data_IF_169798631678
#
_entry.id   IF_169798631678
#
_cell.length_a   1.000
_cell.length_b   1.000
_cell.length_c   1.000
_cell.angle_alpha   90.00
_cell.angle_beta   90.00
_cell.angle_gamma   90.00
#
_symmetry.space_group_name_H-M   'P 1'
#
loop_
_entity.id
_entity.type
_entity.pdbx_description
1 polymer ?
#
# COMPACT_ATOMS: atom_id res chain seq x y z
N UNK A 1 11.63 3.33 2.72
CA UNK A 1 10.43 3.08 3.81
C UNK A 1 9.13 2.40 3.08
N UNK A 2 8.20 3.46 2.53
CA UNK A 2 7.29 3.52 1.50
C UNK A 2 7.79 1.86 0.61
N UNK A 3 8.51 2.65 -0.34
CA UNK A 3 9.25 1.20 -1.46
C UNK A 3 9.98 0.60 0.01
N UNK A 4 9.73 -0.87 -0.30
CA UNK A 4 10.13 -1.71 0.60
C UNK A 4 11.25 -2.73 -0.24
N UNK A 5 11.77 -3.72 0.27
CA UNK A 5 12.31 -4.74 -0.58
C UNK A 5 11.48 -5.36 -1.47
N UNK A 6 12.57 -6.06 -2.53
CA UNK A 6 12.15 -6.76 -4.06
C UNK A 6 11.19 -8.04 -3.26
N UNK A 7 10.37 -8.74 -4.47
CA UNK A 7 9.60 -9.84 -3.86
C UNK A 7 10.44 -11.05 -3.67
N UNK A 8 10.00 -11.70 -2.86
CA UNK A 8 11.00 -12.72 -2.21
C UNK A 8 12.05 -12.17 -0.41
N UNK A 9 11.71 -11.27 -0.54
CA UNK A 9 12.40 -10.18 0.56
C UNK A 9 11.72 -10.05 2.23
N UNK A 10 13.33 -10.07 2.78
CA UNK A 10 12.59 -9.66 4.30
C UNK A 10 11.83 -9.00 5.06
N UNK A 11 11.97 -7.63 3.61
CA UNK A 11 11.24 -6.26 4.28
C UNK A 11 9.79 -6.24 3.97
N UNK A 12 9.29 -5.36 4.66
CA UNK A 12 7.73 -4.74 4.11
C UNK A 12 7.77 -3.62 3.55
N UNK A 13 6.86 -3.18 3.74
CA UNK A 13 6.16 -2.00 2.46
C UNK A 13 5.65 -2.72 1.11
N UNK A 14 5.47 -1.30 0.99
CA UNK A 14 5.43 -1.80 -1.13
C UNK A 14 6.53 -2.53 -1.66
N UNK A 15 6.47 -3.67 -2.64
CA UNK A 15 7.52 -4.76 -3.19
C UNK A 15 7.64 -3.57 -3.95
N UNK A 16 9.29 -3.57 -4.17
CA UNK A 16 9.46 -2.73 -5.32
C UNK A 16 9.07 -3.09 -6.88
N UNK A 17 8.52 -4.41 -7.36
CA UNK A 17 7.73 -4.41 -8.16
C UNK A 17 6.41 -4.08 -8.35
N UNK A 18 6.09 -3.71 -7.39
CA UNK A 18 4.64 -3.49 -7.35
C UNK A 18 4.83 -1.73 -7.85
N UNK A 19 5.53 -1.00 -7.19
CA UNK A 19 5.39 0.11 -7.65
C UNK A 19 6.50 0.63 -8.81
N UNK A 20 6.97 -0.27 -9.45
CA UNK A 20 7.53 -0.53 -10.65
C UNK A 20 6.15 -0.60 -11.71
N UNK A 21 5.72 -1.29 -11.58
CA UNK A 21 4.32 -2.05 -12.18
C UNK A 21 3.51 -0.65 -12.63
N UNK A 22 2.88 0.04 -11.55
CA UNK A 22 1.95 0.91 -11.04
C UNK A 22 2.73 2.15 -12.19
N UNK A 23 3.87 2.54 -11.42
CA UNK A 23 4.64 3.59 -12.41
C UNK A 23 5.00 3.42 -13.99
N UNK A 24 5.28 2.36 -14.29
CA UNK A 24 5.52 1.55 -15.91
C UNK A 24 3.97 1.92 -16.54
N UNK A 25 2.96 1.73 -16.12
CA UNK A 25 1.83 1.44 -16.22
C UNK A 25 1.19 3.07 -16.88
N UNK A 26 1.68 4.03 -15.90
CA UNK A 26 0.87 5.37 -16.17
C UNK A 26 1.92 5.69 -16.86
N UNK A 27 3.34 5.60 -17.23
CA UNK A 27 4.39 5.93 -18.37
C UNK A 27 3.88 5.21 -19.35
N UNK A 28 3.16 4.03 -19.58
CA UNK A 28 3.09 3.31 -21.01
C UNK A 28 1.76 3.46 -21.52
N UNK A 29 0.88 4.17 -20.57
CA UNK A 29 -0.57 4.71 -20.82
C UNK A 29 -0.33 6.15 -21.63
N UNK A 30 0.57 6.58 -21.24
CA UNK A 30 1.00 7.92 -22.57
C UNK A 30 1.59 7.74 -23.83
N UNK A 31 2.36 6.33 -24.25
CA UNK A 31 2.50 6.62 -25.36
C UNK A 31 1.20 5.45 -26.28
N UNK A 32 0.17 5.05 -25.73
CA UNK A 32 -1.10 4.59 -26.07
C UNK A 32 -1.21 3.09 -26.26
N UNK A 33 0.26 2.51 -25.70
CA UNK A 33 0.22 1.18 -25.75
C UNK A 33 -0.55 0.39 -25.27
N UNK A 34 -1.62 -0.55 -25.41
CA UNK A 34 -2.13 -1.25 -24.77
C UNK A 34 -1.77 -1.83 -23.72
N UNK A 35 -0.72 -2.44 -24.07
CA UNK A 35 -0.24 -3.93 -22.89
C UNK A 35 1.16 -2.83 -22.43
N UNK A 36 0.96 -3.35 -21.45
CA UNK A 36 2.17 -3.27 -20.15
C UNK A 36 3.24 -4.42 -20.82
N UNK A 37 4.33 -4.30 -21.65
CA UNK A 37 5.41 -4.61 -21.98
C UNK A 37 6.72 -4.60 -21.44
N UNK A 38 7.69 -5.46 -20.91
CA UNK A 38 8.37 -5.23 -20.33
C UNK A 38 9.29 -6.50 -20.59
N UNK A 39 10.55 -5.83 -21.41
CA UNK A 39 11.71 -6.79 -21.70
C UNK A 39 10.95 -7.78 -22.81
N UNK A 40 10.00 -7.38 -23.82
CA UNK A 40 9.26 -8.25 -24.41
C UNK A 40 8.67 -9.60 -24.09
N UNK A 41 8.01 -9.34 -22.53
CA UNK A 41 6.88 -9.74 -22.20
C UNK A 41 6.01 -8.97 -21.92
N UNK A 42 4.56 -9.63 -21.91
CA UNK A 42 3.33 -9.03 -21.41
C UNK A 42 2.86 -8.94 -20.27
N UNK A 43 2.55 -8.20 -19.35
CA UNK A 43 2.05 -8.22 -18.09
C UNK A 43 0.65 -8.30 -18.53
N UNK A 44 0.13 -9.30 -17.73
CA UNK A 44 -1.17 -9.66 -17.53
C UNK A 44 -2.13 -7.81 -16.88
N UNK A 45 -3.01 -7.63 -17.20
CA UNK A 45 -4.00 -6.72 -16.74
C UNK A 45 -4.37 -7.22 -15.77
N UNK A 46 -4.50 -9.06 -15.12
CA UNK A 46 -4.93 -9.09 -13.19
C UNK A 46 -3.88 -8.19 -12.55
N UNK A 47 -2.66 -8.59 -12.28
CA UNK A 47 -1.72 -7.92 -12.39
C UNK A 47 -1.26 -7.01 -12.25
N UNK A 48 -1.42 -5.87 -12.92
CA UNK A 48 -1.62 -4.46 -13.10
C UNK A 48 -2.52 -3.94 -11.99
N UNK A 49 -3.94 -4.80 -11.94
CA UNK A 49 -5.24 -4.35 -11.29
C UNK A 49 -4.64 -4.34 -9.68
N UNK A 50 -4.38 -5.52 -9.33
CA UNK A 50 -3.36 -6.23 -7.70
C UNK A 50 -2.69 -5.17 -7.79
N UNK A 51 -1.52 -4.85 -8.59
CA UNK A 51 -0.33 -3.99 -8.11
C UNK A 51 -0.92 -2.44 -8.09
N UNK A 52 -1.92 -2.10 -8.28
CA UNK A 52 -2.74 -0.45 -8.18
C UNK A 52 -3.70 -1.07 -6.76
N UNK A 53 -4.05 -2.19 -6.72
CA UNK A 53 -5.03 -2.73 -4.84
C UNK A 53 -3.64 -2.27 -4.41
N UNK A 54 -2.73 -2.86 -4.33
CA UNK A 54 -1.63 -2.93 -3.49
C UNK A 54 -1.54 -1.74 -2.96
N UNK A 55 -1.09 -0.64 -4.17
CA UNK A 55 -0.63 0.65 -3.64
C UNK A 55 -1.37 1.69 -3.03
N UNK A 56 -2.62 1.62 -3.53
CA UNK A 56 -3.73 2.46 -3.05
C UNK A 56 -4.00 2.24 -2.07
N UNK A 57 -4.09 0.85 -1.21
CA UNK A 57 -4.30 0.19 -0.03
C UNK A 57 -3.08 0.63 0.69
N UNK A 58 -1.85 0.65 0.27
CA UNK A 58 -0.74 1.00 1.14
C UNK A 58 -1.17 2.33 1.52
N UNK A 59 -1.09 2.64 0.60
CA UNK A 59 -1.09 4.65 0.94
C UNK A 59 -2.26 4.95 1.98
N UNK A 60 -3.62 4.23 1.94
CA UNK A 60 -4.65 4.73 2.67
C UNK A 60 -4.06 4.09 4.10
N UNK A 61 -3.58 2.92 4.31
CA UNK A 61 -3.69 2.64 5.80
C UNK A 61 -2.21 3.86 6.43
N UNK A 62 -1.02 3.97 5.77
CA UNK A 62 -0.31 4.42 6.27
C UNK A 62 -1.06 6.04 6.67
N UNK A 63 -1.90 6.38 5.63
CA UNK A 63 -1.97 7.85 6.10
C UNK A 63 -3.04 8.16 7.16
N UNK A 64 -4.05 6.79 7.62
CA UNK A 64 -4.87 6.78 8.48
C UNK A 64 -4.06 6.51 10.08
N UNK A 65 -2.92 6.22 10.18
CA UNK A 65 -2.10 6.03 10.33
C UNK A 65 -1.33 7.01 10.94
N UNK A 66 -1.23 7.92 9.82
CA UNK A 66 -0.57 9.45 10.65
C UNK A 66 -1.67 10.11 11.24
N UNK A 67 -2.85 9.76 10.64
CA UNK A 67 -3.97 10.58 11.16
C UNK A 67 -3.98 10.01 12.37
N UNK A 68 -4.38 8.73 13.19
CA UNK A 68 -4.51 8.30 14.69
C UNK A 68 -3.03 8.77 15.31
N UNK A 69 -1.84 8.87 14.83
CA UNK A 69 -0.94 9.53 15.98
C UNK A 69 -0.88 11.12 15.56
N UNK A 70 -1.14 11.74 15.05
CA UNK A 70 -1.32 13.27 15.03
C UNK A 70 -2.29 13.23 15.60
N UNK A 71 -3.52 12.74 16.27
CA UNK A 71 -4.37 12.74 17.58
C UNK A 71 -4.04 12.59 18.38
N UNK A 72 -2.97 11.22 19.09
CA UNK A 72 -2.60 11.07 19.70
C UNK A 72 -1.37 11.69 20.59
N UNK A 73 -0.90 12.21 19.61
CA UNK A 73 0.45 13.22 19.61
C UNK A 73 0.70 14.44 19.46
N UNK A 74 -0.06 15.10 20.57
CA UNK A 74 -0.64 16.49 19.72
C UNK A 74 0.99 17.46 19.76
N UNK A 75 1.89 17.27 20.61
CA UNK A 75 2.99 17.69 21.10
C UNK A 75 3.89 17.46 19.76
N UNK A 76 4.35 16.17 18.99
CA UNK A 76 5.08 15.92 18.36
C UNK A 76 5.14 16.66 17.25
N UNK A 77 6.14 17.07 16.21
CA UNK A 77 6.03 17.52 15.49
C UNK A 77 5.39 17.00 13.93
N UNK A 78 4.74 16.89 13.38
CA UNK A 78 3.54 16.48 12.01
C UNK A 78 5.10 15.54 10.94
N UNK A 79 5.71 16.05 11.00
CA UNK A 79 7.26 15.22 10.09
C UNK A 79 7.30 14.08 10.38
N UNK A 80 7.77 14.39 11.80
CA UNK A 80 8.38 13.18 12.61
C UNK A 80 7.17 12.46 13.18
N UNK A 81 6.16 12.49 13.26
CA UNK A 81 4.71 11.08 13.11
C UNK A 81 4.84 10.86 11.98
N UNK A 82 4.89 11.63 10.50
CA UNK A 82 5.06 11.04 9.27
C UNK A 82 6.03 10.08 8.90
N UNK A 83 7.37 10.50 9.55
CA UNK A 83 8.49 9.69 9.57
C UNK A 83 7.93 8.20 10.14
N UNK A 84 7.53 8.20 11.65
CA UNK A 84 7.76 7.07 12.54
C UNK A 84 6.59 6.39 11.48
N UNK A 85 5.36 6.66 11.29
CA UNK A 85 4.71 5.91 10.14
C UNK A 85 4.93 4.88 8.99
N UNK A 86 5.97 5.66 8.20
CA UNK A 86 6.15 5.43 7.21
C UNK A 86 7.13 4.06 7.34
N UNK A 87 8.06 4.75 9.05
CA UNK A 87 8.80 3.63 9.24
C UNK A 87 8.19 2.27 9.20
N UNK A 88 7.35 2.38 10.13
CA UNK A 88 6.16 1.33 10.95
C UNK A 88 5.50 0.88 10.04
N UNK A 89 4.99 1.02 8.65
CA UNK A 89 4.16 0.27 7.84
C UNK A 89 5.82 -0.23 6.79
N UNK A 90 6.72 0.53 6.46
CA UNK A 90 7.65 -0.36 5.94
C UNK A 90 8.70 -1.27 6.47
N UNK A 91 8.44 -1.64 7.68
CA UNK A 91 8.49 -2.33 8.36
C UNK A 91 10.74 -1.92 8.54
N UNK A 92 10.74 -1.10 8.87
CA UNK A 92 12.57 -0.27 8.49
C UNK A 92 12.92 0.18 9.75
N UNK A 93 12.43 0.19 10.74
CA UNK A 93 13.01 0.14 12.22
C UNK A 93 13.87 1.35 12.43
N UNK A 94 13.84 2.64 11.42
CA UNK A 94 14.24 3.71 12.00
C UNK A 94 13.53 4.39 12.52
N UNK A 95 13.78 5.12 13.22
CA UNK A 95 12.85 6.48 14.53
C UNK A 95 13.44 7.70 14.63
N UNK A 96 12.84 8.79 14.49
CA UNK A 96 13.69 10.05 14.87
C UNK A 96 13.36 10.16 16.68
N UNK A 97 13.54 9.39 17.34
CA UNK A 97 13.40 9.54 19.04
C UNK A 97 11.76 9.69 19.25
N UNK A 98 10.76 9.29 18.14
CA UNK A 98 9.48 9.99 18.79
C UNK A 98 9.12 8.43 19.51
N UNK A 99 9.60 7.02 19.21
CA UNK A 99 9.12 5.56 19.32
C UNK A 99 8.80 5.38 20.90
N UNK A 100 9.96 5.90 21.65
CA UNK A 100 10.08 5.47 23.12
C UNK A 100 8.80 6.27 24.29
N UNK A 101 8.64 7.55 23.25
CA UNK A 101 7.40 8.80 24.36
C UNK A 101 6.43 8.26 23.67
N UNK A 102 5.67 7.37 22.83
CA UNK A 102 4.65 7.18 22.14
C UNK A 102 3.56 6.88 23.37
N UNK A 103 2.56 7.53 23.51
CA UNK A 103 1.48 7.04 24.63
C UNK A 103 0.90 5.68 24.29
N UNK A 104 0.25 5.21 25.03
CA UNK A 104 -0.33 3.86 24.86
C UNK A 104 -1.25 3.63 23.72
N UNK A 105 -2.06 4.14 23.42
CA UNK A 105 -2.91 4.57 22.08
C UNK A 105 -1.92 4.64 21.05
N UNK A 106 -0.81 5.62 20.81
CA UNK A 106 0.17 5.80 20.16
C UNK A 106 0.97 4.67 19.27
N UNK A 107 1.08 3.60 20.29
CA UNK A 107 1.84 2.47 20.37
C UNK A 107 1.11 1.25 20.04
N UNK A 108 -0.02 0.88 20.15
CA UNK A 108 -1.06 0.26 19.29
C UNK A 108 -1.08 0.87 18.03
N UNK A 109 -1.67 2.10 17.68
CA UNK A 109 -1.25 2.43 16.31
C UNK A 109 -0.05 1.63 15.70
N UNK A 110 1.44 2.44 15.72
CA UNK A 110 2.23 2.09 15.51
C UNK A 110 2.50 0.18 15.54
N UNK A 111 2.12 -0.53 16.30
CA UNK A 111 1.90 -2.10 16.64
C UNK A 111 1.31 -2.20 15.06
N UNK A 112 -0.26 -2.38 15.06
CA UNK A 112 -1.12 -2.36 13.80
C UNK A 112 -0.08 -1.77 12.45
N UNK A 113 0.57 -0.96 12.37
CA UNK A 113 1.25 -0.77 11.14
C UNK A 113 2.09 -1.50 11.18
N UNK A 114 3.29 -1.84 11.72
CA UNK A 114 4.15 -2.85 11.49
C UNK A 114 3.71 -3.95 11.14
N UNK A 115 2.51 -4.59 11.65
CA UNK A 115 1.83 -6.06 11.06
C UNK A 115 1.41 -5.74 10.45
N UNK A 116 0.52 -4.86 9.76
CA UNK A 116 0.17 -4.71 8.05
C UNK A 116 1.30 -4.66 7.26
N UNK A 117 1.92 -3.85 7.59
CA UNK A 117 3.61 -3.60 6.60
C UNK A 117 3.95 -5.11 6.31
N UNK A 118 4.13 -5.77 7.05
CA UNK A 118 5.12 -7.14 7.18
C UNK A 118 3.85 -8.09 6.68
N UNK A 119 2.77 -7.99 6.84
CA UNK A 119 1.73 -9.40 6.14
C UNK A 119 1.22 -8.51 4.79
N UNK A 120 1.11 -7.30 4.45
CA UNK A 120 1.09 -7.32 3.25
C UNK A 120 -0.49 -6.96 3.69
N UNK A 121 -1.22 -6.20 2.83
CA UNK A 121 -2.12 -5.05 2.98
C UNK A 121 -3.06 -6.03 2.41
N UNK A 122 -2.81 -6.84 0.94
CA UNK A 122 -3.84 -7.48 0.18
C UNK A 122 -3.95 -9.18 1.21
N UNK A 123 -2.91 -9.61 2.06
CA UNK A 123 -3.37 -10.76 2.43
C UNK A 123 -4.51 -10.35 3.28
N UNK A 124 -4.01 -9.59 4.16
CA UNK A 124 -5.30 -9.43 5.11
C UNK A 124 -6.68 -8.73 4.75
N UNK A 125 -6.93 -8.48 3.56
CA UNK A 125 -7.95 -7.70 3.03
C UNK A 125 -8.81 -9.57 2.46
N UNK A 126 -7.83 -10.27 1.92
CA UNK A 126 -8.29 -11.21 1.25
C UNK A 126 -8.63 -12.42 2.71
N UNK A 127 -8.17 -12.35 3.87
CA UNK A 127 -8.24 -12.93 5.23
C UNK A 127 -9.51 -12.32 6.03
N UNK A 128 -10.33 -11.38 5.52
CA UNK A 128 -11.46 -10.71 6.00
C UNK A 128 -12.84 -11.27 5.09
N UNK A 129 -12.51 -11.36 3.67
CA UNK A 129 -12.86 -11.45 2.17
C UNK A 129 -13.60 -12.83 2.33
N UNK A 130 -15.07 -13.14 2.70
CA UNK A 130 -15.61 -14.41 2.50
C UNK A 130 -15.63 -14.54 0.95
N UNK A 131 -15.41 -15.71 -0.03
CA UNK A 131 -15.59 -16.22 -1.12
C UNK A 131 -17.04 -15.62 -1.57
N UNK A 132 -17.29 -15.03 -2.69
CA UNK A 132 -18.35 -14.92 -3.09
C UNK A 132 -18.35 -15.86 -4.31
N UNK A 133 -19.79 -16.42 -4.06
CA UNK A 133 -20.18 -17.18 -5.68
C UNK A 133 -19.67 -16.30 -6.74
N UNK A 134 -18.99 -16.35 -8.08
CA UNK A 134 -18.80 -15.98 -9.26
C UNK A 134 -20.36 -15.70 -9.56
N UNK A 135 -20.80 -14.48 -9.97
CA UNK A 135 -22.03 -14.54 -10.38
C UNK A 135 -22.55 -15.05 -11.95
N UNK A 136 -22.75 -16.09 -11.56
CA UNK A 136 -23.13 -16.34 -13.55
C UNK A 136 -23.86 -15.63 -14.62
N UNK A 137 -23.93 -14.36 -14.14
CA UNK A 137 -24.69 -13.31 -15.23
C UNK A 137 -23.98 -12.32 -14.92
N UNK A 138 -23.57 -11.47 -16.10
CA UNK A 138 -22.71 -10.81 -16.36
C UNK A 138 -24.02 -9.31 -16.53
N UNK A 139 -23.50 -7.84 -15.76
CA UNK A 139 -25.07 -6.88 -15.89
C UNK A 139 -23.94 -6.08 -17.38
N UNK A 140 -24.66 -5.14 -17.98
CA UNK A 140 -24.50 -4.83 -19.22
C UNK A 140 -23.12 -3.50 -18.90
N UNK A 141 -22.57 -3.27 -20.08
CA UNK A 141 -21.92 -2.33 -19.99
C UNK A 141 -22.22 -0.83 -20.16
N UNK A 142 -22.09 -0.06 -18.84
CA UNK A 142 -22.13 1.29 -18.86
C UNK A 142 -21.36 2.49 -19.41
N UNK A 143 -20.93 2.77 -20.30
CA UNK A 143 -19.72 4.03 -20.22
C UNK A 143 -19.48 5.61 -19.80
N UNK A 144 -19.46 5.52 -18.35
CA UNK A 144 -19.21 6.22 -17.61
C UNK A 144 -18.35 7.34 -17.80
N UNK A 145 -18.49 8.46 -18.55
CA UNK A 145 -17.47 9.20 -18.56
C UNK A 145 -16.80 9.66 -17.58
N UNK A 146 -15.67 9.23 -17.65
CA UNK A 146 -14.10 9.70 -16.52
C UNK A 146 -13.47 10.88 -17.16
N UNK A 147 -13.84 12.00 -16.80
CA UNK A 147 -13.92 13.17 -17.44
C UNK A 147 -14.50 13.78 -18.55
#
# INVERSE_FOLDING_TARGET
>A
MFIGASPGGTGGGIKTTTFAIVFLSVWMYRNSTRDLRIQKRTIPPEIMNLAFMIFWLSILYILLGVFLLSISEPGVKFVDLMFEAFSAAGTVGLSKGVSPNLSDFGKVVDILLMYIGRIGPLTIIFSFMKERDSSRFSYPNDNIAML
#
